data_IF_378321592805
#
_entry.id   IF_378321592805
#
_cell.length_a   1.000
_cell.length_b   1.000
_cell.length_c   1.000
_cell.angle_alpha   90.00
_cell.angle_beta   90.00
_cell.angle_gamma   90.00
#
_symmetry.space_group_name_H-M   'P 1'
#
loop_
_entity.id
_entity.type
_entity.pdbx_description
1 polymer ?
#
# COMPACT_ATOMS: atom_id res chain seq x y z
N UNK A 1 5.23 -19.22 24.75
CA UNK A 1 5.56 -17.85 24.37
C UNK A 1 4.95 -18.07 23.10
N UNK A 2 3.91 -17.66 22.49
CA UNK A 2 3.52 -17.42 21.21
C UNK A 2 4.31 -16.36 20.45
N UNK A 3 5.20 -16.49 19.46
CA UNK A 3 6.15 -15.73 18.93
C UNK A 3 5.65 -14.27 18.17
N UNK A 4 5.60 -13.22 18.75
CA UNK A 4 4.98 -11.69 18.67
C UNK A 4 5.60 -11.37 17.56
N UNK A 5 6.63 -11.78 16.53
CA UNK A 5 6.60 -11.81 14.97
C UNK A 5 5.41 -12.62 14.00
N UNK A 6 4.93 -13.38 14.39
CA UNK A 6 4.36 -14.27 13.47
C UNK A 6 3.00 -13.63 12.89
N UNK A 7 2.37 -12.54 13.67
CA UNK A 7 1.05 -11.88 13.18
C UNK A 7 1.88 -10.35 12.31
N UNK A 8 3.07 -10.35 13.13
CA UNK A 8 3.70 -8.66 11.69
C UNK A 8 3.65 -9.48 10.30
N UNK A 9 4.58 -10.70 10.65
CA UNK A 9 5.23 -11.64 9.15
C UNK A 9 3.67 -12.24 8.21
N UNK A 10 2.41 -12.25 8.90
CA UNK A 10 1.36 -12.10 8.42
C UNK A 10 0.98 -11.07 7.55
N UNK A 11 0.77 -10.03 8.40
CA UNK A 11 0.29 -8.70 7.78
C UNK A 11 1.39 -8.26 6.48
N UNK A 12 2.59 -8.21 6.55
CA UNK A 12 3.76 -7.90 5.70
C UNK A 12 3.08 -8.77 4.38
N UNK A 13 3.29 -10.23 4.76
CA UNK A 13 3.01 -10.80 3.29
C UNK A 13 1.33 -10.10 2.66
N UNK A 14 0.27 -9.62 3.59
CA UNK A 14 -1.11 -9.45 3.12
C UNK A 14 -1.00 -7.82 2.85
N UNK A 15 0.02 -7.13 3.00
CA UNK A 15 0.26 -6.07 2.46
C UNK A 15 0.87 -6.13 1.25
N UNK A 16 1.92 -6.79 0.72
CA UNK A 16 2.81 -7.27 -0.29
C UNK A 16 1.93 -7.81 -1.32
N UNK A 17 0.90 -8.55 -1.35
CA UNK A 17 -0.29 -9.02 -2.14
C UNK A 17 -1.30 -8.22 -2.27
N UNK A 18 -1.54 -7.27 -1.69
CA UNK A 18 -2.97 -6.45 -1.74
C UNK A 18 -2.44 -6.02 -3.52
N UNK A 19 -4.06 -6.28 -3.90
CA UNK A 19 -4.02 -5.72 -5.47
C UNK A 19 -5.43 -4.80 -5.40
N UNK A 20 -5.36 -4.07 -5.72
CA UNK A 20 -6.57 -3.05 -5.71
C UNK A 20 -8.07 -4.08 -6.47
N UNK A 21 -8.74 -3.83 -5.40
CA UNK A 21 -10.42 -4.91 -6.43
C UNK A 21 -10.99 -4.40 -7.48
N UNK A 22 -12.16 -4.77 -7.98
CA UNK A 22 -12.51 -4.15 -9.33
C UNK A 22 -13.82 -3.46 -8.69
N UNK A 23 -13.89 -3.34 -7.70
CA UNK A 23 -15.09 -2.49 -6.86
C UNK A 23 -14.58 -1.51 -5.78
N UNK A 24 -13.36 -0.97 -5.65
CA UNK A 24 -12.56 -0.58 -4.85
C UNK A 24 -11.94 0.82 -5.35
N UNK A 25 -12.45 2.13 -4.78
CA UNK A 25 -11.85 3.00 -5.44
C UNK A 25 -10.51 3.40 -4.79
N UNK A 26 -9.79 4.31 -5.15
CA UNK A 26 -8.43 4.61 -5.55
C UNK A 26 -7.99 5.32 -3.88
N UNK A 27 -9.05 5.85 -3.29
CA UNK A 27 -8.91 6.08 -1.65
C UNK A 27 -9.24 5.04 -0.62
N UNK A 28 -10.10 4.42 -1.51
CA UNK A 28 -10.41 3.14 -0.37
C UNK A 28 -9.15 1.88 -0.82
N UNK A 29 -8.47 1.66 -1.72
CA UNK A 29 -7.44 1.04 -1.62
C UNK A 29 -6.29 1.44 -0.87
N UNK A 30 -5.87 3.19 -1.14
CA UNK A 30 -4.63 3.55 0.18
C UNK A 30 -5.24 2.94 1.21
N UNK A 31 -6.96 3.72 2.02
CA UNK A 31 -7.24 3.54 3.00
C UNK A 31 -6.61 2.22 3.82
N UNK A 32 -6.98 1.20 2.74
CA UNK A 32 -6.97 -0.17 3.68
C UNK A 32 -5.32 -0.97 3.29
N UNK A 33 -4.58 -0.29 2.63
CA UNK A 33 -3.10 -0.44 2.61
C UNK A 33 -2.43 0.20 3.73
N UNK A 34 -2.72 1.50 4.19
CA UNK A 34 -2.35 2.49 5.09
C UNK A 34 -2.57 1.29 6.84
N UNK A 35 -4.26 1.21 6.59
CA UNK A 35 -4.75 0.01 7.79
C UNK A 35 -3.59 -0.95 7.89
N UNK A 36 -3.62 -1.71 7.12
CA UNK A 36 -2.42 -2.98 6.92
C UNK A 36 -1.05 -2.29 7.36
N UNK A 37 -0.65 -1.70 6.89
CA UNK A 37 0.52 -0.97 7.61
C UNK A 37 1.22 -0.40 8.57
N UNK A 38 -0.16 0.13 9.45
CA UNK A 38 -0.23 0.03 10.63
C UNK A 38 -0.09 -1.14 11.68
N UNK A 39 -0.77 -2.22 11.37
CA UNK A 39 -0.46 -3.46 11.57
C UNK A 39 0.46 -4.20 11.57
N UNK A 40 1.60 -4.23 10.39
CA UNK A 40 2.23 -4.75 9.75
C UNK A 40 3.72 -4.11 10.15
N UNK A 41 3.79 -3.08 10.36
CA UNK A 41 4.75 -2.18 11.19
C UNK A 41 4.35 -0.73 12.15
N UNK A 42 4.06 -1.78 13.67
CA UNK A 42 3.31 -0.86 14.46
C UNK A 42 4.75 -0.24 14.95
N UNK A 43 5.61 -0.43 15.04
CA UNK A 43 6.56 0.80 15.47
C UNK A 43 7.18 1.88 14.67
N UNK A 44 7.02 1.70 13.12
CA UNK A 44 7.39 2.76 12.44
C UNK A 44 6.61 3.32 12.37
N UNK A 45 7.14 5.20 12.54
CA UNK A 45 6.33 6.60 11.78
C UNK A 45 5.19 6.54 10.56
N UNK A 46 4.20 6.89 10.42
CA UNK A 46 3.76 7.01 9.47
C UNK A 46 4.23 7.52 8.27
N UNK A 47 5.15 8.36 8.22
CA UNK A 47 5.69 8.39 6.93
C UNK A 47 6.63 7.73 6.02
N UNK A 48 7.17 6.44 7.48
CA UNK A 48 8.18 5.76 6.80
C UNK A 48 7.23 4.72 6.57
N UNK A 49 5.67 4.33 6.95
CA UNK A 49 5.02 3.36 6.78
C UNK A 49 4.33 4.02 5.10
N UNK A 50 4.12 5.68 5.19
CA UNK A 50 4.12 5.93 3.50
C UNK A 50 4.99 5.29 2.52
N UNK A 51 5.78 5.27 2.69
CA UNK A 51 7.32 4.98 2.29
C UNK A 51 7.52 3.41 1.55
N UNK A 52 6.54 2.31 2.32
CA UNK A 52 6.81 1.36 2.39
C UNK A 52 5.51 1.19 1.50
N UNK A 53 4.56 1.61 1.82
CA UNK A 53 3.28 1.32 0.67
C UNK A 53 3.01 1.90 -0.62
N UNK A 54 3.74 3.00 -0.59
CA UNK A 54 4.47 3.47 -2.39
C UNK A 54 4.17 2.72 -3.12
N UNK A 55 5.25 1.45 -3.22
CA UNK A 55 5.63 0.96 -4.76
C UNK A 55 4.80 -0.52 -4.07
N UNK A 56 3.63 -0.18 -3.20
CA UNK A 56 2.78 -1.41 -3.14
C UNK A 56 1.57 -0.92 -3.72
N UNK A 57 1.03 -0.02 -3.56
CA UNK A 57 0.35 0.96 -4.15
C UNK A 57 0.12 1.04 -5.50
N UNK A 58 1.23 1.54 -6.18
CA UNK A 58 1.07 1.43 -7.78
C UNK A 58 1.21 0.39 -8.20
N UNK A 59 2.14 -0.96 -8.22
CA UNK A 59 2.03 -2.48 -8.54
C UNK A 59 1.00 -3.18 -8.27
N UNK A 60 -0.07 -2.56 -7.19
CA UNK A 60 -1.36 -3.29 -6.77
C UNK A 60 -2.44 -2.29 -7.50
N UNK A 61 -2.30 -1.23 -8.34
CA UNK A 61 -3.18 -0.91 -9.31
C UNK A 61 -4.10 -1.74 -10.49
N UNK A 62 -5.10 -1.07 -10.41
CA UNK A 62 -5.57 -1.89 -11.35
C UNK A 62 -4.86 -1.34 -12.81
N UNK A 63 -5.36 -2.48 -13.72
CA UNK A 63 -4.06 -2.48 -15.03
C UNK A 63 -4.60 -1.32 -15.71
N UNK A 64 -5.48 -0.62 -15.85
CA UNK A 64 -6.04 0.47 -16.78
C UNK A 64 -5.71 1.25 -16.14
N UNK A 65 -5.34 1.69 -14.61
CA UNK A 65 -4.91 2.83 -13.99
C UNK A 65 -3.23 3.23 -14.25
N UNK A 66 -2.84 1.40 -13.78
CA UNK A 66 -1.52 1.91 -13.72
C UNK A 66 -0.45 2.26 -15.01
N UNK A 67 -1.29 1.46 -15.86
CA UNK A 67 -0.89 2.16 -17.65
C UNK A 67 -0.75 3.19 -17.51
N UNK A 68 -1.51 4.30 -17.08
CA UNK A 68 -1.82 5.75 -16.97
C UNK A 68 -0.72 6.28 -16.05
N UNK A 69 0.07 5.75 -15.32
CA UNK A 69 0.96 6.33 -14.76
C UNK A 69 2.27 5.41 -14.68
N UNK A 70 2.58 4.52 -15.70
CA UNK A 70 3.97 3.76 -15.72
C UNK A 70 4.78 4.64 -16.18
N UNK A 71 4.73 6.32 -16.70
CA UNK A 71 5.55 6.99 -17.08
C UNK A 71 5.86 8.51 -16.40
N UNK A 72 5.07 8.33 -15.24
CA UNK A 72 5.01 9.22 -14.51
C UNK A 72 5.78 8.86 -12.97
N UNK A 73 6.89 9.50 -12.78
CA UNK A 73 7.40 9.57 -11.32
C UNK A 73 7.03 10.26 -10.49
N UNK A 74 6.35 9.73 -9.25
CA UNK A 74 5.65 10.57 -8.17
C UNK A 74 6.85 10.46 -7.37
N UNK A 75 6.74 11.15 -6.69
CA UNK A 75 7.36 11.78 -5.24
C UNK A 75 7.07 11.60 -4.21
N UNK A 76 5.87 11.28 -3.44
CA UNK A 76 5.02 11.38 -2.74
C UNK A 76 3.63 9.96 -3.07
N UNK A 77 3.46 9.56 -1.66
CA UNK A 77 2.45 8.49 -1.87
C UNK A 77 1.14 9.58 -2.49
N UNK A 78 0.74 10.85 -2.07
CA UNK A 78 -0.18 11.84 -2.10
C UNK A 78 -0.61 11.96 -3.39
N UNK A 79 0.86 12.24 -4.47
CA UNK A 79 0.85 12.86 -5.93
C UNK A 79 0.54 11.13 -6.60
N UNK A 80 1.04 10.13 -6.22
CA UNK A 80 0.47 8.71 -6.88
C UNK A 80 -0.84 8.66 -6.59
N UNK A 81 -1.74 8.64 -6.05
CA UNK A 81 -3.18 8.99 -5.53
C UNK A 81 -3.77 9.89 -6.07
N UNK A 82 -3.35 10.88 -6.29
CA UNK A 82 -3.92 11.70 -7.04
C UNK A 82 -4.17 11.71 -8.42
N UNK A 83 -3.09 11.26 -8.90
CA UNK A 83 -2.87 10.72 -10.38
C UNK A 83 -3.43 9.46 -11.16
N UNK A 84 -3.85 8.71 -10.16
CA UNK A 84 -4.83 7.12 -10.52
C UNK A 84 -5.76 7.79 -10.39
#
# INVERSE_FOLDING_TARGET
>A
MYPEGRDSDVHQQLICDRKQKSNENIMEYLDKLRKLARSAYPTLKEEARDMIIKPIFIRGLQPGINEGLKYRDFTTLGEAAKAA
#
